data_IF_923595919660
#
_entry.id   IF_923595919660
#
_cell.length_a   1.000
_cell.length_b   1.000
_cell.length_c   1.000
_cell.angle_alpha   90.00
_cell.angle_beta   90.00
_cell.angle_gamma   90.00
#
_symmetry.space_group_name_H-M   'P 1'
#
loop_
_entity.id
_entity.type
_entity.pdbx_description
1 polymer ?
#
# COMPACT_ATOMS: atom_id res chain seq x y z
N UNK A 1 -8.82 12.22 -0.51
CA UNK A 1 -9.23 12.85 -2.10
C UNK A 1 -10.41 13.91 -2.02
N UNK A 2 -9.99 14.64 -0.90
CA UNK A 2 -10.64 16.14 -0.63
C UNK A 2 -9.94 17.01 -1.23
N UNK A 3 -8.57 17.58 -1.31
CA UNK A 3 -7.63 17.91 -2.03
C UNK A 3 -7.06 17.84 -3.27
N UNK A 4 -8.13 17.89 -3.57
CA UNK A 4 -8.62 18.08 -5.67
C UNK A 4 -8.32 19.48 -6.03
N UNK A 5 -8.28 20.58 -5.61
CA UNK A 5 -7.74 21.74 -5.16
C UNK A 5 -6.37 22.04 -5.83
N UNK A 6 -5.53 20.91 -5.09
CA UNK A 6 -4.11 20.79 -4.56
C UNK A 6 -3.91 19.98 -5.78
N UNK A 7 -4.39 18.71 -5.42
CA UNK A 7 -3.92 17.17 -5.84
C UNK A 7 -4.53 16.54 -6.58
N UNK A 8 -3.67 15.92 -7.81
CA UNK A 8 -4.24 14.23 -8.89
C UNK A 8 -3.47 13.76 -8.05
N UNK A 9 -4.89 12.32 -7.79
CA UNK A 9 -4.42 10.89 -6.98
C UNK A 9 -4.49 9.94 -8.08
N UNK A 10 -3.11 9.49 -7.86
CA UNK A 10 -3.26 8.18 -8.26
C UNK A 10 -3.29 7.21 -7.70
N UNK A 11 -4.14 5.82 -7.65
CA UNK A 11 -4.72 5.40 -6.61
C UNK A 11 -4.16 3.98 -6.96
N UNK A 12 -2.90 3.59 -6.77
CA UNK A 12 -2.09 2.02 -6.59
C UNK A 12 -1.43 1.52 -8.04
N UNK A 13 -1.04 3.01 -8.93
CA UNK A 13 -0.88 2.45 -10.12
C UNK A 13 0.44 1.63 -10.64
N UNK A 14 1.23 0.90 -9.68
CA UNK A 14 1.79 0.22 -10.14
C UNK A 14 1.44 -1.81 -10.05
N UNK A 15 0.65 -1.21 -9.37
CA UNK A 15 -0.15 -2.76 -9.60
C UNK A 15 -0.72 -3.30 -11.20
N UNK A 16 -0.68 -2.43 -11.55
CA UNK A 16 -1.36 -2.49 -12.94
C UNK A 16 0.19 -3.62 -14.01
N UNK A 17 1.26 -2.88 -14.01
CA UNK A 17 2.42 -3.64 -13.86
C UNK A 17 2.95 -4.58 -13.10
N UNK A 18 3.08 -4.76 -11.86
CA UNK A 18 3.29 -5.96 -11.09
C UNK A 18 2.78 -6.97 -11.32
N UNK A 19 1.25 -7.04 -11.93
CA UNK A 19 0.45 -8.26 -11.71
C UNK A 19 0.20 -8.52 -12.86
N UNK A 20 -0.22 -7.67 -14.15
CA UNK A 20 -0.59 -7.82 -15.45
C UNK A 20 0.00 -7.46 -16.90
N UNK A 21 1.22 -6.93 -16.72
CA UNK A 21 2.13 -6.61 -17.39
C UNK A 21 3.06 -7.83 -17.99
N UNK A 22 3.32 -7.40 -19.21
CA UNK A 22 4.55 -8.27 -19.88
C UNK A 22 5.73 -8.33 -19.05
N UNK A 23 5.99 -7.02 -18.03
CA UNK A 23 7.05 -7.06 -16.81
C UNK A 23 6.80 -7.57 -15.49
N UNK A 24 5.92 -8.09 -15.20
CA UNK A 24 5.47 -8.81 -14.22
C UNK A 24 6.45 -9.14 -13.09
N UNK A 25 6.40 -9.15 -12.04
CA UNK A 25 7.28 -10.00 -11.00
C UNK A 25 6.29 -10.35 -10.18
N UNK A 26 4.89 -10.51 -9.81
CA UNK A 26 3.72 -10.88 -8.88
C UNK A 26 3.78 -12.05 -9.45
N UNK A 27 3.48 -13.06 -8.88
CA UNK A 27 3.03 -14.53 -8.99
C UNK A 27 1.60 -14.97 -9.13
N UNK A 28 0.95 -13.71 -8.55
CA UNK A 28 -0.96 -14.42 -7.95
C UNK A 28 -1.59 -14.41 -9.39
N UNK A 29 -1.33 -13.54 -10.98
CA UNK A 29 -2.27 -13.88 -11.98
C UNK A 29 -1.03 -14.60 -12.87
N UNK A 30 -0.05 -15.49 -12.38
CA UNK A 30 1.20 -15.41 -13.51
C UNK A 30 0.64 -16.75 -14.61
N UNK A 31 -0.54 -18.04 -13.91
CA UNK A 31 -0.75 -19.20 -14.30
C UNK A 31 -2.82 -18.29 -15.17
N UNK A 32 -3.23 -17.37 -15.27
CA UNK A 32 -4.11 -16.43 -15.54
C UNK A 32 -4.22 -15.81 -16.61
N UNK A 33 -3.75 -16.57 -17.99
CA UNK A 33 -3.81 -15.52 -18.78
C UNK A 33 -4.48 -14.52 -19.46
N UNK A 34 -5.81 -15.18 -19.54
CA UNK A 34 -7.50 -14.58 -20.30
C UNK A 34 -7.44 -13.54 -18.95
N UNK A 35 -7.37 -13.65 -17.47
CA UNK A 35 -7.60 -12.69 -16.10
C UNK A 35 -6.78 -11.27 -16.73
N UNK A 36 -5.42 -11.61 -17.05
CA UNK A 36 -4.27 -10.61 -17.13
C UNK A 36 -5.27 -9.91 -18.37
N UNK A 37 -5.47 -10.77 -19.48
CA UNK A 37 -6.35 -9.37 -21.16
C UNK A 37 -7.30 -8.67 -20.37
N UNK A 38 -8.01 -9.77 -19.72
CA UNK A 38 -9.49 -8.94 -19.12
C UNK A 38 -9.36 -8.46 -18.44
N UNK A 39 -8.10 -8.00 -17.74
CA UNK A 39 -7.80 -6.51 -16.72
C UNK A 39 -7.42 -5.56 -17.43
N UNK A 40 -7.13 -5.59 -18.79
CA UNK A 40 -6.84 -4.25 -20.07
C UNK A 40 -5.54 -3.55 -19.57
N UNK A 41 -4.89 -4.77 -18.44
CA UNK A 41 -3.30 -4.07 -18.15
C UNK A 41 -1.89 -4.87 -19.13
N UNK A 42 -2.51 -6.19 -18.88
CA UNK A 42 -1.48 -7.13 -20.16
C UNK A 42 -0.77 -6.27 -20.71
N UNK A 43 -0.69 -5.43 -21.53
CA UNK A 43 0.86 -5.10 -22.18
C UNK A 43 1.03 -3.39 -21.43
N UNK A 44 0.27 -3.41 -20.47
CA UNK A 44 1.29 -1.77 -19.43
C UNK A 44 2.54 -2.27 -18.94
N UNK A 45 3.80 -1.84 -19.19
CA UNK A 45 4.96 -1.74 -18.96
C UNK A 45 5.02 -0.67 -17.70
N UNK A 46 5.93 -0.65 -16.60
CA UNK A 46 6.59 -0.07 -15.62
C UNK A 46 6.58 1.83 -16.11
N UNK A 47 7.35 1.53 -17.37
CA UNK A 47 7.43 2.93 -18.45
C UNK A 47 5.81 3.51 -18.94
N UNK A 48 4.89 2.72 -18.96
CA UNK A 48 3.69 3.38 -19.10
C UNK A 48 3.13 3.69 -18.11
N UNK A 49 2.94 3.14 -16.91
CA UNK A 49 2.67 3.91 -15.29
C UNK A 49 3.25 4.60 -15.51
N UNK A 50 4.15 5.03 -15.32
CA UNK A 50 5.66 6.14 -14.75
C UNK A 50 4.67 7.48 -15.77
N UNK A 51 4.51 7.19 -17.18
CA UNK A 51 3.54 8.46 -18.15
C UNK A 51 2.94 8.21 -17.82
N UNK A 52 1.61 7.96 -17.36
CA UNK A 52 0.73 7.97 -16.64
C UNK A 52 0.06 8.91 -15.15
N UNK A 53 1.31 8.21 -14.72
CA UNK A 53 1.42 9.04 -13.35
C UNK A 53 2.11 10.75 -14.01
N UNK A 54 2.94 10.88 -14.72
CA UNK A 54 2.86 12.40 -15.38
C UNK A 54 1.68 12.84 -15.79
N UNK A 55 1.20 12.10 -16.23
CA UNK A 55 -0.24 12.64 -17.32
C UNK A 55 -1.37 13.02 -16.29
N UNK A 56 -0.97 12.52 -15.50
CA UNK A 56 -2.40 12.76 -14.31
C UNK A 56 -1.85 13.97 -13.63
N UNK A 57 -0.39 14.39 -13.54
CA UNK A 57 -0.36 15.67 -12.59
C UNK A 57 0.03 16.78 -13.48
N UNK A 58 -0.45 17.03 -14.48
CA UNK A 58 -0.29 17.58 -15.95
C UNK A 58 -0.22 19.72 -15.07
N UNK A 59 -1.12 19.68 -14.15
CA UNK A 59 -1.61 21.10 -13.52
C UNK A 59 -1.53 20.84 -11.91
N UNK A 60 -1.68 19.85 -11.48
CA UNK A 60 -1.99 19.56 -9.81
C UNK A 60 -0.61 18.76 -9.64
N UNK A 61 -0.19 19.05 -7.96
CA UNK A 61 0.72 18.34 -7.53
C UNK A 61 0.13 16.39 -7.39
N UNK A 62 0.98 15.92 -7.62
CA UNK A 62 0.60 14.07 -7.96
C UNK A 62 0.35 13.87 -6.35
N UNK A 63 -0.21 12.82 -6.00
CA UNK A 63 -0.39 12.35 -5.09
C UNK A 63 -0.34 10.56 -5.31
N UNK A 64 0.65 10.00 -5.18
CA UNK A 64 0.38 8.42 -5.17
C UNK A 64 0.35 7.27 -3.83
N UNK A 65 -1.06 6.64 -3.81
CA UNK A 65 -1.10 5.89 -2.81
C UNK A 65 -0.17 4.03 -3.47
N UNK A 66 0.17 4.17 -3.14
CA UNK A 66 0.97 2.63 -3.89
C UNK A 66 1.08 1.78 -2.63
N UNK A 67 1.49 0.35 -3.25
CA UNK A 67 1.62 -1.06 -2.29
C UNK A 67 3.22 -1.01 -2.09
N UNK A 68 4.46 -1.04 -1.23
CA UNK A 68 5.64 -0.98 -1.36
C UNK A 68 6.02 -2.03 -2.60
N UNK A 69 5.29 -3.56 -2.22
CA UNK A 69 5.72 -4.99 -2.85
C UNK A 69 5.79 -4.45 -4.50
N UNK A 70 4.82 -3.95 -4.98
CA UNK A 70 4.52 -3.52 -6.67
C UNK A 70 5.75 -3.11 -7.22
N UNK A 71 7.07 -2.50 -6.39
CA UNK A 71 8.17 -2.38 -6.62
C UNK A 71 9.23 -3.63 -6.64
N UNK A 72 9.16 -5.04 -5.95
CA UNK A 72 10.17 -5.69 -5.53
C UNK A 72 9.40 -6.79 -5.91
N UNK A 73 10.31 -7.90 -6.12
CA UNK A 73 10.38 -9.07 -6.70
C UNK A 73 9.74 -9.76 -5.16
N UNK A 74 8.88 -10.86 -5.78
CA UNK A 74 8.20 -11.12 -4.10
C UNK A 74 9.20 -12.13 -3.16
N UNK A 75 9.07 -12.74 -2.58
CA UNK A 75 10.42 -13.85 -1.57
C UNK A 75 11.71 -13.72 -2.10
N UNK A 76 11.93 -12.19 -1.63
CA UNK A 76 13.56 -12.47 -1.69
C UNK A 76 14.34 -11.91 -2.97
N UNK A 77 13.54 -12.79 -3.96
CA UNK A 77 14.20 -12.55 -5.34
C UNK A 77 14.66 -11.39 -5.73
N UNK A 78 16.07 -12.07 -6.40
CA UNK A 78 17.07 -10.87 -6.59
C UNK A 78 15.95 -9.88 -7.71
N UNK A 79 16.19 -8.46 -7.49
CA UNK A 79 15.44 -7.26 -8.67
C UNK A 79 16.51 -7.45 -9.78
N UNK A 80 16.03 -7.14 -10.45
CA UNK A 80 16.82 -6.40 -12.51
C UNK A 80 15.61 -5.25 -13.14
N UNK A 81 15.78 -4.43 -12.77
CA UNK A 81 15.53 -2.78 -13.25
C UNK A 81 14.54 -3.34 -14.66
N UNK A 82 13.16 -3.05 -14.46
CA UNK A 82 12.35 -3.58 -15.54
C UNK A 82 12.61 -2.78 -17.19
N UNK A 83 12.72 -4.06 -18.38
CA UNK A 83 13.29 -3.09 -19.42
C UNK A 83 12.94 -1.98 -20.01
N UNK A 84 12.05 -1.17 -20.05
CA UNK A 84 11.02 -0.35 -20.56
C UNK A 84 11.40 0.80 -19.45
N UNK A 85 11.93 0.57 -18.22
CA UNK A 85 12.40 2.06 -17.41
C UNK A 85 13.47 2.30 -17.50
N UNK A 86 14.43 1.41 -18.04
CA UNK A 86 16.10 1.06 -18.13
C UNK A 86 16.67 -0.05 -18.39
N UNK A 87 18.03 -0.39 -18.85
CA UNK A 87 18.98 -1.56 -19.11
C UNK A 87 20.21 -1.90 -18.47
N UNK A 88 20.14 -0.43 -17.81
CA UNK A 88 21.59 -0.51 -16.90
C UNK A 88 21.35 -1.29 -15.55
N UNK A 89 22.07 -2.28 -15.34
CA UNK A 89 22.19 -3.18 -14.24
C UNK A 89 22.11 -1.75 -12.65
N UNK A 90 21.69 -2.19 -11.91
CA UNK A 90 21.65 -1.49 -10.69
C UNK A 90 22.06 -2.62 -8.90
N UNK A 91 23.05 -3.14 -9.20
CA UNK A 91 23.37 -4.05 -7.94
C UNK A 91 22.88 -3.56 -6.57
N UNK A 92 22.37 -4.17 -6.06
CA UNK A 92 21.89 -3.42 -4.65
C UNK A 92 20.42 -2.90 -4.54
N UNK A 93 20.21 -2.19 -5.82
CA UNK A 93 18.81 -1.81 -6.06
C UNK A 93 17.82 -3.08 -5.52
N UNK A 94 16.44 -2.89 -5.02
CA UNK A 94 15.57 -4.33 -4.49
C UNK A 94 14.87 -4.07 -5.44
N UNK A 95 15.01 -2.89 -6.08
CA UNK A 95 13.56 -2.65 -7.14
C UNK A 95 13.74 -2.69 -8.25
N UNK A 96 12.25 -3.26 -8.91
CA UNK A 96 12.42 -3.06 -10.78
C UNK A 96 12.64 -1.69 -11.08
N UNK A 97 12.63 -0.47 -10.41
CA UNK A 97 12.51 1.17 -10.86
C UNK A 97 13.92 1.41 -11.02
N UNK A 98 14.50 2.24 -11.41
CA UNK A 98 15.85 2.76 -11.50
C UNK A 98 15.92 3.68 -10.47
N UNK A 99 17.19 4.15 -10.13
CA UNK A 99 17.73 4.88 -8.69
C UNK A 99 17.00 6.57 -9.37
N UNK A 100 17.30 6.74 -10.41
CA UNK A 100 17.15 7.95 -11.23
C UNK A 100 15.35 8.26 -11.05
N UNK A 101 15.00 7.19 -11.22
CA UNK A 101 13.16 7.24 -11.14
C UNK A 101 12.67 7.24 -9.35
N UNK A 102 13.37 6.74 -8.98
CA UNK A 102 12.98 6.86 -7.45
C UNK A 102 13.32 7.94 -6.85
N UNK A 103 14.21 8.63 -7.22
CA UNK A 103 14.51 9.95 -6.80
C UNK A 103 14.17 11.40 -7.13
N UNK A 104 12.69 11.00 -8.16
CA UNK A 104 11.58 11.70 -8.42
C UNK A 104 10.74 12.20 -7.62
N UNK A 105 10.18 10.86 -6.58
CA UNK A 105 9.36 10.89 -5.55
C UNK A 105 9.69 11.68 -4.53
N UNK A 106 8.72 11.82 -4.01
CA UNK A 106 8.94 12.31 -1.75
C UNK A 106 8.32 11.20 -1.56
N UNK A 107 9.01 10.61 -0.40
CA UNK A 107 8.75 9.11 -0.15
C UNK A 107 8.05 9.82 1.46
N UNK A 108 6.85 8.87 1.86
CA UNK A 108 6.30 8.85 2.64
C UNK A 108 5.76 7.59 3.08
N UNK A 109 5.90 7.08 4.40
CA UNK A 109 5.48 5.20 4.52
C UNK A 109 4.31 5.67 5.75
N UNK A 110 3.00 4.57 5.14
CA UNK A 110 2.46 4.19 6.18
C UNK A 110 2.70 2.45 6.95
N UNK A 111 2.86 2.27 7.71
CA UNK A 111 2.89 1.19 8.63
C UNK A 111 1.53 0.81 9.29
N UNK A 112 1.19 -0.39 9.17
CA UNK A 112 0.17 -1.05 10.52
C UNK A 112 0.34 -2.03 11.01
N UNK A 113 0.37 -2.33 12.09
CA UNK A 113 0.78 -3.82 12.76
C UNK A 113 0.10 -5.20 12.19
N UNK A 114 0.79 -6.06 11.54
CA UNK A 114 0.51 -7.16 10.88
C UNK A 114 -0.83 -7.87 12.03
N UNK A 115 -0.99 -8.01 13.00
CA UNK A 115 -2.18 -8.51 13.34
C UNK A 115 -3.57 -7.49 13.23
N UNK A 116 -3.38 -6.67 12.56
CA UNK A 116 -4.59 -6.27 12.37
C UNK A 116 -4.71 -6.23 10.89
N UNK A 117 -3.62 -5.75 9.57
CA UNK A 117 -3.30 -5.93 8.01
C UNK A 117 -3.96 -7.31 7.70
N UNK A 118 -2.87 -8.30 8.22
CA UNK A 118 -3.16 -9.67 8.03
C UNK A 118 -4.63 -10.36 7.93
N UNK A 119 -5.05 -10.19 8.90
CA UNK A 119 -6.75 -10.70 8.75
C UNK A 119 -7.43 -9.94 8.55
N UNK A 120 -7.17 -8.73 8.01
CA UNK A 120 -7.86 -7.91 7.26
C UNK A 120 -8.05 -8.77 5.52
N UNK A 121 -6.36 -8.92 4.98
CA UNK A 121 -6.21 -8.84 3.96
C UNK A 121 -6.61 -10.36 3.84
N UNK A 122 -6.52 -11.30 4.55
CA UNK A 122 -6.82 -12.83 4.46
C UNK A 122 -8.44 -12.71 3.99
N UNK A 123 -9.32 -11.97 4.73
CA UNK A 123 -10.47 -11.66 4.87
C UNK A 123 -10.89 -11.27 3.15
N UNK A 124 -10.27 -10.33 2.44
CA UNK A 124 -10.57 -10.29 0.72
C UNK A 124 -10.17 -11.33 0.29
N UNK A 125 -9.46 -12.30 0.58
CA UNK A 125 -9.25 -13.87 -0.29
C UNK A 125 -9.98 -14.75 0.46
N UNK A 126 -11.09 -14.61 0.52
CA UNK A 126 -12.02 -15.71 0.98
C UNK A 126 -13.69 -15.51 0.94
N UNK A 127 -14.26 -16.32 0.55
CA UNK A 127 -15.84 -16.20 0.53
C UNK A 127 -16.41 -15.43 1.59
N UNK A 128 -17.18 -13.97 1.08
CA UNK A 128 -18.00 -13.93 0.38
C UNK A 128 -17.15 -12.95 -0.92
N UNK A 129 -15.71 -12.52 -0.47
CA UNK A 129 -14.95 -10.87 -0.86
C UNK A 129 -14.12 -11.73 -1.93
N UNK A 130 -13.74 -12.85 -1.87
CA UNK A 130 -12.99 -13.10 -3.12
C UNK A 130 -13.53 -13.02 -4.29
N UNK A 131 -14.90 -13.62 -4.00
CA UNK A 131 -15.83 -13.37 -5.48
C UNK A 131 -15.59 -11.71 -6.07
N UNK A 132 -15.81 -10.57 -5.25
CA UNK A 132 -15.66 -9.24 -5.52
C UNK A 132 -14.15 -8.83 -6.31
N UNK A 133 -13.17 -9.43 -4.59
CA UNK A 133 -11.83 -8.60 -5.68
C UNK A 133 -11.21 -9.49 -6.51
N UNK A 134 -11.50 -10.66 -6.92
CA UNK A 134 -10.87 -12.01 -7.61
C UNK A 134 -9.78 -12.47 -6.91
N UNK A 135 -9.66 -12.01 -5.88
CA UNK A 135 -8.46 -12.85 -5.21
C UNK A 135 -8.61 -14.13 -4.20
N UNK A 136 -8.58 -15.55 -4.82
CA UNK A 136 -9.39 -16.38 -4.47
C UNK A 136 -8.34 -16.97 -3.74
N UNK A 137 -7.04 -16.82 -3.19
CA UNK A 137 -5.95 -17.43 -2.65
C UNK A 137 -5.21 -16.32 -1.61
N UNK A 138 -5.05 -16.89 -0.34
CA UNK A 138 -4.17 -15.96 0.22
C UNK A 138 -2.72 -16.24 -0.23
N UNK A 139 -2.25 -14.99 0.03
CA UNK A 139 -0.42 -15.16 -0.42
C UNK A 139 0.35 -14.22 0.19
N UNK A 140 1.16 -15.02 1.14
CA UNK A 140 1.68 -14.48 2.49
C UNK A 140 3.00 -13.57 1.90
N UNK A 141 3.40 -13.93 0.30
CA UNK A 141 4.62 -13.25 -0.04
C UNK A 141 3.50 -11.37 -0.76
N UNK A 142 2.50 -11.27 -1.05
CA UNK A 142 2.30 -10.13 -0.39
C UNK A 142 1.30 -9.44 0.23
N UNK A 143 2.20 -9.53 1.27
CA UNK A 143 1.74 -9.10 3.18
C UNK A 143 2.92 -7.88 2.58
N UNK A 144 4.04 -8.01 2.17
CA UNK A 144 4.57 -6.59 2.07
C UNK A 144 5.33 -5.84 3.13
N UNK A 145 5.93 -6.64 4.65
CA UNK A 145 6.14 -5.87 5.30
C UNK A 145 8.16 -5.81 4.72
N UNK A 146 8.51 -6.91 4.54
CA UNK A 146 10.01 -7.29 4.36
C UNK A 146 10.11 -6.51 3.00
N UNK A 147 9.42 -6.03 2.08
CA UNK A 147 9.40 -5.12 0.59
C UNK A 147 9.27 -3.82 1.11
N UNK A 148 8.61 -3.91 1.97
CA UNK A 148 8.66 -2.23 2.34
C UNK A 148 9.62 -1.85 2.86
N UNK A 149 10.49 -2.73 3.89
CA UNK A 149 11.69 -2.05 4.88
C UNK A 149 12.78 -2.20 3.64
N UNK A 150 12.90 -3.13 3.05
CA UNK A 150 13.87 -3.14 2.35
C UNK A 150 13.84 -1.45 0.70
N UNK A 151 12.81 -1.71 0.61
CA UNK A 151 13.04 -0.28 -0.26
C UNK A 151 13.21 0.65 0.75
N UNK A 152 12.70 1.05 2.33
CA UNK A 152 12.90 2.16 2.93
C UNK A 152 14.47 2.36 3.54
N UNK A 153 14.91 1.01 4.03
CA UNK A 153 16.43 1.00 3.65
C UNK A 153 17.66 1.66 2.62
N UNK A 154 16.43 1.13 1.42
CA UNK A 154 17.15 1.62 -0.03
C UNK A 154 17.19 2.43 -0.25
N UNK A 155 16.46 3.52 0.02
CA UNK A 155 15.75 4.76 -0.03
C UNK A 155 16.82 5.83 0.56
N UNK A 156 17.00 5.41 2.11
CA UNK A 156 18.26 6.17 3.03
C UNK A 156 19.78 5.44 2.37
N UNK A 157 19.78 4.58 2.02
CA UNK A 157 21.18 4.12 1.63
C UNK A 157 21.73 4.74 0.46
N UNK A 158 21.18 5.02 -0.28
CA UNK A 158 21.39 5.76 -1.87
C UNK A 158 21.10 7.55 -1.72
N UNK A 159 20.54 8.40 -0.01
CA UNK A 159 20.08 9.64 0.25
C UNK A 159 19.11 9.66 -1.02
N UNK A 160 17.81 9.06 -1.17
CA UNK A 160 16.88 9.56 -1.93
C UNK A 160 16.06 10.07 -0.58
N UNK A 161 16.14 9.43 0.48
CA UNK A 161 15.25 10.51 1.71
C UNK A 161 16.28 10.41 2.59
N UNK A 162 16.28 11.86 3.39
CA UNK A 162 17.38 12.11 4.09
C UNK A 162 17.14 11.62 5.62
N UNK A 163 17.24 10.94 6.61
CA UNK A 163 16.84 10.45 7.85
C UNK A 163 16.38 11.03 8.66
N UNK A 164 16.91 12.41 8.30
CA UNK A 164 16.34 13.49 9.07
C UNK A 164 14.83 14.26 9.05
N UNK A 165 14.51 13.78 7.43
CA UNK A 165 13.25 14.03 7.08
C UNK A 165 12.49 12.90 6.79
N UNK A 166 12.89 12.02 6.86
CA UNK A 166 11.58 10.81 7.65
C UNK A 166 10.21 10.69 8.17
N UNK A 167 9.17 10.64 6.84
CA UNK A 167 7.62 10.47 7.18
C UNK A 167 7.24 8.82 7.25
N UNK A 168 7.34 8.69 8.60
CA UNK A 168 6.53 7.34 8.57
C UNK A 168 5.40 7.34 9.43
N UNK A 169 4.03 7.20 9.29
CA UNK A 169 2.69 7.00 9.97
C UNK A 169 2.58 6.02 10.54
N UNK A 170 2.52 5.41 11.83
CA UNK A 170 1.81 4.00 12.24
C UNK A 170 0.49 4.18 12.32
N UNK A 171 -0.37 3.36 11.68
CA UNK A 171 -1.97 3.42 11.71
C UNK A 171 -2.91 3.28 12.84
N UNK A 172 -2.47 2.80 14.08
CA UNK A 172 -2.55 2.75 15.22
C UNK A 172 -2.38 4.15 15.66
N UNK A 173 -1.16 4.93 15.69
CA UNK A 173 -1.21 6.34 16.01
C UNK A 173 -1.94 7.61 15.29
N UNK A 174 -2.32 6.75 14.04
CA UNK A 174 -3.39 7.98 13.11
C UNK A 174 -4.48 7.53 13.50
N UNK A 175 -4.83 6.90 13.58
CA UNK A 175 -6.45 6.14 14.31
C UNK A 175 -6.73 6.45 16.34
N UNK A 176 -5.48 7.17 16.97
CA UNK A 176 -5.74 7.35 17.97
C UNK A 176 -6.23 8.95 17.78
N UNK A 177 -4.65 9.67 16.76
CA UNK A 177 -5.25 11.64 16.51
C UNK A 177 -4.61 11.84 15.02
N UNK A 178 -6.25 11.60 14.72
CA UNK A 178 -6.14 11.62 13.04
C UNK A 178 -6.20 13.28 12.48
N UNK A 179 -6.03 14.27 13.57
CA UNK A 179 -5.82 15.23 13.06
C UNK A 179 -4.55 16.03 13.31
N UNK A 180 -3.66 15.63 14.68
CA UNK A 180 -2.35 15.78 14.64
C UNK A 180 -1.44 14.86 13.61
N UNK A 181 -1.67 13.97 13.47
CA UNK A 181 -0.82 13.23 12.43
C UNK A 181 -1.27 13.60 10.97
N UNK A 182 -2.46 13.99 10.53
CA UNK A 182 -2.70 14.73 9.14
C UNK A 182 -2.38 16.00 9.46
N UNK A 183 -1.92 16.64 10.67
CA UNK A 183 -1.21 18.62 10.29
C UNK A 183 0.17 17.91 10.33
N UNK A 184 0.99 17.18 10.93
CA UNK A 184 2.25 16.67 10.83
C UNK A 184 2.38 16.28 9.34
N UNK A 185 1.46 15.41 8.94
CA UNK A 185 2.15 15.12 7.63
C UNK A 185 1.76 16.10 6.60
N UNK A 186 0.61 16.70 6.66
CA UNK A 186 0.57 18.19 6.11
C UNK A 186 2.07 19.18 5.59
N UNK A 187 2.48 19.22 6.89
CA UNK A 187 3.10 20.34 7.42
C UNK A 187 4.70 19.73 6.71
N UNK A 188 4.88 18.38 6.72
CA UNK A 188 6.02 17.79 6.06
C UNK A 188 6.01 17.99 4.40
N UNK A 189 4.98 17.70 3.97
CA UNK A 189 4.42 17.68 2.93
C UNK A 189 4.57 18.67 2.04
N UNK A 190 4.56 20.20 2.90
CA UNK A 190 4.01 21.44 1.92
C UNK A 190 2.96 21.56 1.65
N UNK A 191 1.84 20.90 2.22
CA UNK A 191 -0.03 20.80 2.46
C UNK A 191 -0.28 21.95 3.61
N UNK A 192 -1.02 22.68 3.09
CA UNK A 192 -2.42 23.43 4.07
C UNK A 192 -3.02 22.04 4.89
N UNK A 193 -3.06 21.99 6.31
CA UNK A 193 -4.61 21.41 6.81
C UNK A 193 -5.46 21.75 6.20
N UNK A 194 -6.69 21.14 6.03
CA UNK A 194 -8.43 21.54 6.22
C UNK A 194 -8.90 20.51 6.76
N UNK A 195 -10.08 21.04 7.28
CA UNK A 195 -10.94 19.76 7.99
C UNK A 195 -11.64 18.72 7.18
N UNK A 196 -11.73 19.44 6.18
CA UNK A 196 -12.57 18.45 4.32
C UNK A 196 -11.73 16.91 4.91
N UNK A 197 -10.27 17.38 5.02
CA UNK A 197 -9.20 15.99 5.09
C UNK A 197 -9.57 14.80 6.14
N UNK A 198 -10.28 15.15 7.35
CA UNK A 198 -10.74 14.01 8.32
C UNK A 198 -12.26 14.11 8.23
N UNK A 199 -13.22 15.04 7.37
CA UNK A 199 -14.78 14.86 6.90
C UNK A 199 -14.56 14.56 5.39
N UNK A 200 -15.77 14.13 4.97
CA UNK A 200 -16.13 14.06 3.35
C UNK A 200 -17.44 14.79 3.05
N UNK A 201 -17.50 15.01 2.04
CA UNK A 201 -19.47 14.93 1.42
C UNK A 201 -19.57 13.73 0.71
N UNK A 202 -20.97 13.82 0.23
CA UNK A 202 -21.24 12.47 -0.41
C UNK A 202 -20.47 12.19 -2.43
N UNK A 203 -20.07 13.80 -2.73
CA UNK A 203 -19.21 14.11 -3.90
C UNK A 203 -17.98 13.54 -3.43
N UNK A 204 -17.44 13.75 -2.32
CA UNK A 204 -15.97 13.30 -2.23
C UNK A 204 -16.05 11.96 -2.37
N UNK A 205 -16.98 11.03 -1.54
CA UNK A 205 -17.50 9.59 -1.34
C UNK A 205 -17.69 9.04 -2.98
N UNK A 206 -18.35 9.36 -4.11
CA UNK A 206 -18.60 9.32 -5.25
C UNK A 206 -16.92 9.29 -6.06
N UNK A 207 -16.41 9.96 -5.98
CA UNK A 207 -15.22 10.32 -6.65
C UNK A 207 -14.26 9.12 -6.00
N UNK A 208 -14.12 8.55 -4.73
CA UNK A 208 -13.57 7.69 -4.27
C UNK A 208 -13.71 6.35 -4.62
N UNK A 209 -15.26 6.18 -5.20
CA UNK A 209 -15.81 4.98 -5.25
C UNK A 209 -15.19 4.83 -6.79
N UNK A 210 -15.13 6.08 -7.62
CA UNK A 210 -14.31 5.52 -8.79
C UNK A 210 -12.74 5.36 -8.97
N UNK A 211 -12.11 6.24 -8.10
CA UNK A 211 -10.40 5.81 -7.70
C UNK A 211 -10.40 4.84 -7.48
N UNK A 212 -11.38 4.35 -6.52
CA UNK A 212 -10.52 2.37 -6.02
C UNK A 212 -11.52 1.32 -6.07
N UNK A 213 -12.25 1.78 -7.56
CA UNK A 213 -13.06 0.37 -8.66
C UNK A 213 -12.35 -0.28 -9.02
N UNK A 214 -10.77 0.24 -9.47
CA UNK A 214 -9.82 -1.13 -9.38
C UNK A 214 -9.65 -2.41 -8.69
N UNK A 215 -9.41 -1.36 -7.23
CA UNK A 215 -9.67 -2.34 -6.07
C UNK A 215 -10.65 -3.06 -5.13
N UNK A 216 -11.91 -3.45 -6.24
CA UNK A 216 -13.32 -3.54 -5.41
C UNK A 216 -12.71 -4.62 -4.50
N UNK A 217 -13.78 -4.39 -3.14
CA UNK A 217 -13.93 -4.82 -2.35
C UNK A 217 -12.60 -4.68 -0.74
N UNK A 218 -11.77 -4.35 -1.30
CA UNK A 218 -10.76 -3.75 -0.68
C UNK A 218 -11.27 -2.29 0.50
N UNK A 219 -11.69 -1.69 -0.22
CA UNK A 219 -11.88 -0.02 0.44
C UNK A 219 -13.20 0.04 1.05
N UNK A 220 -14.26 -1.04 0.75
CA UNK A 220 -15.68 -0.83 1.38
C UNK A 220 -15.96 -0.22 2.26
N UNK A 221 -15.16 -0.89 3.55
CA UNK A 221 -15.03 -0.20 5.31
C UNK A 221 -15.03 1.63 5.19
N UNK A 222 -13.99 2.07 4.49
CA UNK A 222 -13.74 3.31 3.97
C UNK A 222 -15.07 4.31 3.19
N UNK A 223 -15.23 3.54 2.25
CA UNK A 223 -16.12 3.84 1.25
C UNK A 223 -17.26 4.08 2.07
N UNK A 224 -17.56 3.35 3.12
CA UNK A 224 -19.05 3.54 3.96
C UNK A 224 -18.80 4.66 4.69
N UNK A 225 -17.90 4.89 5.69
CA UNK A 225 -17.25 6.59 6.22
C UNK A 225 -18.07 8.03 5.70
N UNK A 226 -17.79 8.42 6.19
CA UNK A 226 -18.11 9.90 6.08
C UNK A 226 -16.94 11.03 7.03
N UNK A 227 -16.07 10.32 7.95
CA UNK A 227 -14.98 10.90 8.63
C UNK A 227 -14.47 9.95 9.17
N UNK A 228 -12.98 10.46 9.35
CA UNK A 228 -12.14 9.70 10.31
C UNK A 228 -11.87 10.64 11.54
N UNK A 229 -12.20 9.85 12.40
CA UNK A 229 -12.45 9.94 14.07
C UNK A 229 -11.44 9.11 14.92
N UNK A 230 -11.01 9.99 15.52
CA UNK A 230 -10.18 9.46 16.37
C UNK A 230 -10.93 7.76 17.50
N UNK A 231 -10.48 6.78 17.79
CA UNK A 231 -11.23 5.77 18.41
C UNK A 231 -11.60 6.46 19.91
N UNK A 232 -12.53 5.83 19.89
CA UNK A 232 -13.49 5.82 21.57
C UNK A 232 -12.73 5.44 22.52
N UNK A 233 -11.83 4.38 22.27
CA UNK A 233 -11.11 3.64 23.18
C UNK A 233 -9.89 2.98 22.24
N UNK A 234 -8.71 2.50 22.45
CA UNK A 234 -7.72 1.76 22.43
C UNK A 234 -8.01 0.04 22.78
N UNK A 235 -8.74 -0.52 22.16
CA UNK A 235 -8.94 -1.69 22.61
C UNK A 235 -7.69 -3.06 23.05
N UNK A 236 -8.05 -3.19 24.34
CA UNK A 236 -6.76 -4.00 24.82
C UNK A 236 -7.48 -5.41 24.05
N UNK A 237 -6.74 -6.04 23.19
CA UNK A 237 -6.92 -7.11 22.36
C UNK A 237 -5.21 -8.39 22.80
N UNK A 238 -6.15 -9.05 23.00
CA UNK A 238 -4.72 -10.34 23.27
C UNK A 238 -4.35 -11.00 22.31
N UNK A 239 -3.70 -11.56 22.17
CA UNK A 239 -2.81 -12.65 21.31
C UNK A 239 -3.94 -14.15 21.41
N UNK A 240 -4.43 -14.59 22.38
CA UNK A 240 -5.59 -15.23 22.29
C UNK A 240 -6.33 -15.06 22.32
N UNK A 241 -7.14 -13.80 22.65
CA UNK A 241 -8.40 -13.27 22.08
C UNK A 241 -8.86 -13.12 20.35
N UNK A 242 -7.61 -12.78 19.87
CA UNK A 242 -7.61 -12.43 18.11
C UNK A 242 -7.43 -13.68 17.93
N UNK A 243 -6.52 -14.70 17.91
CA UNK A 243 -6.47 -16.05 17.47
C UNK A 243 -7.73 -16.61 17.75
N UNK A 244 -8.46 -16.76 18.76
CA UNK A 244 -10.11 -17.30 19.16
C UNK A 244 -11.03 -16.89 18.33
N UNK A 245 -10.63 -15.71 17.87
CA UNK A 245 -11.82 -14.96 16.61
C UNK A 245 -11.54 -15.32 15.30
N UNK A 246 -9.97 -15.19 14.91
CA UNK A 246 -9.47 -15.90 13.73
C UNK A 246 -10.17 -17.28 13.31
N UNK A 247 -10.16 -18.14 14.46
CA UNK A 247 -10.25 -19.38 14.42
C UNK A 247 -11.87 -19.29 14.33
N UNK A 248 -12.62 -18.82 14.81
CA UNK A 248 -13.83 -18.60 14.83
C UNK A 248 -14.31 -18.27 13.43
N UNK A 249 -13.79 -17.64 12.43
CA UNK A 249 -14.38 -17.16 11.15
C UNK A 249 -13.89 -17.33 10.00
N UNK A 250 -12.57 -17.71 10.22
CA UNK A 250 -11.88 -18.32 9.23
C UNK A 250 -11.53 -20.03 9.28
N UNK A 251 -11.98 -20.87 10.65
CA UNK A 251 -11.25 -22.53 11.06
C UNK A 251 -10.16 -22.60 11.02
N UNK A 252 -9.38 -23.95 11.30
CA UNK A 252 -8.08 -24.13 11.65
C UNK A 252 -6.98 -23.65 10.25
N UNK A 253 -7.47 -23.51 9.39
CA UNK A 253 -6.51 -23.46 8.40
C UNK A 253 -6.38 -21.44 8.13
N UNK A 254 -7.32 -20.73 8.42
CA UNK A 254 -6.99 -19.63 8.03
C UNK A 254 -6.21 -18.95 9.67
N UNK A 255 -6.68 -19.64 10.54
CA UNK A 255 -6.01 -19.36 11.85
C UNK A 255 -4.54 -20.08 11.23
N UNK A 256 -3.59 -20.82 11.12
CA UNK A 256 -2.52 -20.93 10.41
C UNK A 256 -2.21 -20.02 10.21
N UNK A 257 -2.63 -20.07 8.76
CA UNK A 257 -2.23 -19.00 7.61
C UNK A 257 -1.89 -17.44 7.94
N UNK A 258 -2.49 -16.90 8.76
CA UNK A 258 -2.61 -15.76 9.47
C UNK A 258 -1.33 -15.74 10.31
N UNK A 259 -1.75 -16.71 11.29
CA UNK A 259 -0.74 -16.62 12.66
C UNK A 259 0.76 -16.94 12.12
N UNK A 260 0.80 -17.83 11.06
CA UNK A 260 2.33 -17.57 10.40
C UNK A 260 2.51 -16.38 9.75
N UNK A 261 1.60 -16.19 8.83
CA UNK A 261 2.62 -14.76 8.16
C UNK A 261 2.39 -13.63 9.20
N UNK A 262 1.64 -13.32 10.36
CA UNK A 262 1.80 -12.43 11.26
C UNK A 262 3.06 -12.59 11.75
N UNK A 263 3.23 -14.01 12.31
CA UNK A 263 4.88 -14.17 13.22
C UNK A 263 5.94 -13.84 12.34
N UNK A 264 5.84 -14.29 10.91
CA UNK A 264 7.01 -13.48 10.24
C UNK A 264 7.16 -12.30 9.81
N UNK A 265 6.50 -11.23 9.83
CA UNK A 265 5.95 -10.05 9.32
C UNK A 265 6.35 -9.04 10.53
N UNK A 266 5.96 -9.22 11.87
CA UNK A 266 5.87 -8.48 13.70
C UNK A 266 7.67 -8.23 13.38
N UNK A 267 8.34 -8.58 13.24
CA UNK A 267 9.82 -7.93 13.10
C UNK A 267 10.32 -6.25 12.48
N UNK A 268 9.36 -6.85 10.99
CA UNK A 268 9.42 -5.57 10.15
C UNK A 268 9.07 -4.25 10.25
N UNK A 269 8.11 -4.58 10.74
CA UNK A 269 6.44 -3.68 11.25
C UNK A 269 7.68 -3.30 12.57
N UNK A 270 8.09 -3.76 13.52
CA UNK A 270 8.60 -3.26 15.09
C UNK A 270 9.86 -2.18 14.15
N UNK A 271 10.82 -2.76 13.42
CA UNK A 271 11.81 -1.88 13.41
C UNK A 271 11.47 -0.51 12.10
N UNK A 272 10.55 -0.45 11.35
CA UNK A 272 9.65 0.91 10.72
C UNK A 272 9.30 1.41 11.57
N UNK A 273 8.65 0.77 12.59
CA UNK A 273 7.74 1.54 13.94
C UNK A 273 8.68 2.28 14.62
N UNK A 274 10.26 2.07 14.98
CA UNK A 274 11.45 2.58 15.47
C UNK A 274 11.23 4.14 14.50
N UNK A 275 10.78 4.25 13.70
CA UNK A 275 10.56 6.07 12.57
C UNK A 275 9.60 6.57 12.66
N UNK A 276 8.49 5.89 13.29
CA UNK A 276 6.65 6.90 13.32
C UNK A 276 7.23 7.70 13.67
N UNK A 277 6.65 8.72 13.17
CA UNK A 277 5.99 10.45 13.98
C UNK A 277 5.89 10.14 14.90
N UNK A 278 5.80 11.23 15.88
CA UNK A 278 5.28 11.32 17.58
C UNK A 278 4.85 13.02 17.39
N UNK A 279 3.19 12.69 17.71
CA UNK A 279 2.67 14.24 17.82
C UNK A 279 2.05 14.87 19.25
#
# INVERSE_FOLDING_TARGET
MTRRDKLACVHEPFGDAFYYGPERVGERFEDDAEGREKSGFSKTTYADVLKQIEEAGKDKRIFIKDIAHYLLPPNQQKASIAPSTGTTAEPGNPTVLPLDVLRKFQWTFLIRHPRRSIPSYYRCTVPPLDEVTGFSNFSASEAGYDELRRLFDFLIRERVVDEKDLMVIDADDLLDDPEGIIKAYCAHVGLDFTDSMLNWSDEDTKLAQEKFAKWNGFHNDALCSTSLKARDQAHVITRESEEAEWLKKYGEKGLKEIRECVDANVKDYEYLKKFAIRV
#
